data_IF_600891281141
#
_entry.id   IF_600891281141
#
_cell.length_a   1.000
_cell.length_b   1.000
_cell.length_c   1.000
_cell.angle_alpha   90.00
_cell.angle_beta   90.00
_cell.angle_gamma   90.00
#
_symmetry.space_group_name_H-M   'P 1'
#
loop_
_entity.id
_entity.type
_entity.pdbx_description
1 polymer ?
#
# COMPACT_ATOMS: atom_id res chain seq x y z
N UNK A 1 5.84 13.80 3.60
CA UNK A 1 6.32 13.26 2.34
C UNK A 1 4.97 12.03 1.97
N UNK A 2 5.37 11.31 0.88
CA UNK A 2 3.88 10.48 0.70
C UNK A 2 4.34 8.74 0.75
N UNK A 3 3.79 8.29 1.25
CA UNK A 3 4.61 6.35 0.70
C UNK A 3 3.32 5.33 0.55
N UNK A 4 3.64 5.39 -1.04
CA UNK A 4 3.02 4.23 -1.73
C UNK A 4 3.74 3.56 -2.70
N UNK A 5 4.91 2.66 -1.72
CA UNK A 5 6.01 1.93 -2.18
C UNK A 5 4.96 0.06 -1.98
N UNK A 6 5.40 -0.42 -2.08
CA UNK A 6 5.19 -0.67 -3.46
C UNK A 6 4.31 0.01 -4.69
N UNK A 7 4.62 0.57 -5.72
CA UNK A 7 3.45 1.09 -6.17
C UNK A 7 2.34 0.14 -7.27
N UNK A 8 2.96 -0.81 -7.69
CA UNK A 8 2.26 -1.79 -8.22
C UNK A 8 1.69 -2.70 -7.32
N UNK A 9 1.57 -2.69 -5.92
CA UNK A 9 0.80 -2.80 -5.16
C UNK A 9 -0.91 -1.99 -4.55
N UNK A 10 0.02 -0.79 -4.30
CA UNK A 10 -1.09 0.30 -3.50
C UNK A 10 -1.45 1.18 -5.04
N UNK A 11 -1.85 0.60 -6.18
CA UNK A 11 -2.14 1.48 -7.42
C UNK A 11 -2.56 0.58 -8.71
N UNK A 12 -2.71 -0.88 -7.88
CA UNK A 12 -3.03 -1.99 -9.37
C UNK A 12 -4.35 -1.31 -9.42
N UNK A 13 -4.58 -1.74 -10.69
CA UNK A 13 -5.93 -1.41 -11.70
C UNK A 13 -6.40 -0.01 -11.58
N UNK A 14 -5.41 1.14 -11.74
CA UNK A 14 -5.61 2.98 -11.41
C UNK A 14 -6.10 2.79 -13.15
N UNK A 15 -7.25 4.27 -13.38
CA UNK A 15 -7.58 4.60 -13.92
C UNK A 15 -7.80 5.90 -14.86
N UNK A 16 -6.58 6.80 -14.29
CA UNK A 16 -6.89 7.99 -14.62
C UNK A 16 -5.62 8.15 -15.58
N UNK A 17 -4.87 7.31 -16.05
CA UNK A 17 -3.74 7.26 -16.89
C UNK A 17 -3.61 6.15 -17.80
N UNK A 18 -2.45 5.99 -18.79
CA UNK A 18 -1.89 4.94 -19.25
C UNK A 18 -0.68 4.13 -18.74
N UNK A 19 -0.54 4.61 -17.70
CA UNK A 19 0.64 3.53 -17.08
C UNK A 19 0.64 2.17 -16.78
N UNK A 20 1.89 1.75 -16.66
CA UNK A 20 1.71 -0.04 -16.39
C UNK A 20 0.65 -0.52 -15.75
N UNK A 21 0.93 0.45 -14.37
CA UNK A 21 -0.33 0.11 -12.77
C UNK A 21 -1.89 -0.29 -13.25
N UNK A 22 -1.67 0.70 -14.18
CA UNK A 22 -3.63 0.10 -15.12
C UNK A 22 -3.60 -1.17 -15.20
N UNK A 23 -2.59 -2.16 -15.60
CA UNK A 23 -2.23 -3.09 -16.28
C UNK A 23 -2.24 -4.35 -15.48
N UNK A 24 -2.12 -4.34 -13.75
CA UNK A 24 -1.66 -4.56 -12.54
C UNK A 24 -3.04 -5.30 -11.93
N UNK A 25 -3.27 -6.24 -11.25
CA UNK A 25 -4.46 -6.58 -10.76
C UNK A 25 -3.85 -7.91 -9.66
N UNK A 26 -4.92 -8.20 -8.88
CA UNK A 26 -4.79 -9.15 -7.83
C UNK A 26 -3.46 -9.29 -7.04
N UNK A 27 -2.33 -8.55 -7.37
CA UNK A 27 -1.27 -8.67 -6.20
C UNK A 27 -1.46 -8.70 -4.85
N UNK A 28 -0.87 -9.60 -4.32
CA UNK A 28 -0.68 -9.49 -2.65
C UNK A 28 -0.28 -8.93 -1.63
N UNK A 29 -0.22 -8.69 -0.71
CA UNK A 29 0.67 -7.99 0.44
C UNK A 29 0.63 -9.29 1.54
N UNK A 30 1.51 -9.56 2.22
CA UNK A 30 3.93 -9.26 1.15
C UNK A 30 3.76 -10.11 0.12
N UNK A 31 4.30 -9.93 -0.85
CA UNK A 31 5.09 -11.06 -2.00
C UNK A 31 6.16 -10.63 -2.01
N UNK A 32 6.99 -11.97 -2.79
CA UNK A 32 8.12 -11.45 -3.57
C UNK A 32 7.75 -12.27 -5.28
N UNK A 33 9.17 -11.87 -5.67
CA UNK A 33 8.88 -12.61 -7.07
C UNK A 33 8.06 -13.98 -7.47
N UNK A 34 8.63 -14.70 -6.46
CA UNK A 34 8.40 -15.78 -6.40
C UNK A 34 7.19 -16.07 -5.47
N UNK A 35 6.35 -15.34 -5.44
CA UNK A 35 4.82 -15.57 -5.11
C UNK A 35 3.88 -16.06 -6.38
N UNK A 36 3.24 -17.09 -5.71
CA UNK A 36 2.10 -17.44 -6.89
C UNK A 36 1.32 -16.47 -7.88
N UNK A 37 0.32 -15.67 -7.58
CA UNK A 37 0.08 -14.73 -8.24
C UNK A 37 0.65 -13.92 -8.93
N UNK A 38 1.97 -13.88 -8.29
CA UNK A 38 2.73 -12.48 -9.63
C UNK A 38 3.56 -13.47 -10.39
N UNK A 39 3.79 -14.89 -10.29
CA UNK A 39 4.52 -15.42 -11.36
C UNK A 39 3.47 -15.37 -12.59
N UNK A 40 1.73 -15.39 -11.93
CA UNK A 40 1.13 -16.00 -12.90
C UNK A 40 1.03 -14.75 -13.65
N UNK A 41 1.09 -13.45 -12.81
CA UNK A 41 0.75 -12.18 -13.49
C UNK A 41 2.08 -12.08 -14.69
N UNK A 42 3.21 -11.81 -13.66
CA UNK A 42 4.28 -11.67 -14.51
C UNK A 42 4.14 -12.53 -16.29
N UNK A 43 4.03 -13.87 -16.18
CA UNK A 43 3.65 -14.50 -17.25
C UNK A 43 2.57 -14.24 -18.47
N UNK A 44 1.41 -13.85 -17.82
CA UNK A 44 0.15 -13.30 -18.55
C UNK A 44 0.89 -11.99 -19.48
N UNK A 45 0.97 -11.31 -18.41
CA UNK A 45 2.04 -9.52 -19.20
C UNK A 45 2.99 -9.88 -20.20
N UNK A 46 3.66 -10.92 -20.42
CA UNK A 46 4.85 -11.15 -20.88
C UNK A 46 3.84 -12.13 -22.33
N UNK A 47 3.13 -12.62 -22.10
CA UNK A 47 2.31 -13.51 -22.87
C UNK A 47 1.37 -12.82 -23.86
N UNK A 48 1.01 -11.76 -23.18
CA UNK A 48 0.38 -10.38 -24.43
C UNK A 48 1.27 -9.55 -25.01
N UNK A 49 2.57 -9.64 -24.72
CA UNK A 49 3.32 -8.60 -25.18
C UNK A 49 3.85 -7.41 -24.20
N UNK A 50 2.86 -7.24 -23.21
CA UNK A 50 3.04 -5.78 -22.42
C UNK A 50 4.88 -5.90 -21.41
N UNK A 51 5.78 -6.09 -22.22
CA UNK A 51 7.15 -5.90 -21.59
C UNK A 51 7.25 -5.19 -20.67
N UNK A 52 6.28 -3.89 -20.96
CA UNK A 52 6.18 -2.56 -19.82
C UNK A 52 5.97 -2.96 -18.52
N UNK A 53 4.80 -3.51 -18.15
CA UNK A 53 4.15 -3.75 -16.99
C UNK A 53 5.06 -4.63 -16.33
N UNK A 54 5.45 -5.89 -17.28
CA UNK A 54 6.41 -7.04 -16.77
C UNK A 54 7.39 -6.69 -16.13
N UNK A 55 8.25 -5.78 -16.92
CA UNK A 55 9.27 -5.39 -16.29
C UNK A 55 9.41 -4.28 -14.76
N UNK A 56 8.20 -3.74 -15.21
CA UNK A 56 7.92 -2.66 -13.87
C UNK A 56 7.28 -3.62 -12.49
N UNK A 57 6.69 -4.51 -12.71
CA UNK A 57 6.70 -5.96 -11.73
C UNK A 57 7.25 -6.40 -11.14
N UNK A 58 8.65 -6.82 -12.18
CA UNK A 58 9.85 -7.33 -11.70
C UNK A 58 10.73 -6.36 -11.11
N UNK A 59 10.60 -5.07 -11.77
CA UNK A 59 11.63 -4.35 -10.92
C UNK A 59 10.93 -3.71 -9.25
N UNK A 60 9.75 -3.74 -9.23
CA UNK A 60 9.12 -3.38 -7.93
C UNK A 60 9.64 -4.51 -7.14
N UNK A 61 9.41 -5.92 -7.51
CA UNK A 61 9.71 -7.22 -6.34
C UNK A 61 11.43 -7.37 -6.49
N UNK A 62 12.12 -7.01 -7.04
CA UNK A 62 13.65 -6.81 -6.78
C UNK A 62 14.24 -6.76 -5.07
N UNK A 63 13.34 -6.36 -4.15
CA UNK A 63 13.33 -6.51 -3.32
C UNK A 63 12.12 -7.05 -2.26
N UNK A 64 11.83 -8.19 -1.77
CA UNK A 64 10.29 -8.22 -1.08
C UNK A 64 9.88 -7.23 -0.56
N UNK A 65 8.25 -7.58 -0.77
CA UNK A 65 7.66 -6.25 0.09
C UNK A 65 7.43 -7.06 0.80
N UNK A 66 6.89 -6.29 1.91
CA UNK A 66 6.48 -6.55 3.48
C UNK A 66 6.92 -5.48 4.11
N UNK A 67 5.90 -5.93 5.92
CA UNK A 67 6.15 -4.76 6.55
C UNK A 67 7.77 -4.83 7.22
N UNK A 68 8.54 -5.88 6.94
CA UNK A 68 10.06 -4.99 7.46
C UNK A 68 10.37 -4.23 6.75
N UNK A 69 10.44 -4.48 5.28
CA UNK A 69 11.09 -3.21 4.37
C UNK A 69 10.12 -1.74 5.15
N UNK A 70 9.09 -2.26 4.74
CA UNK A 70 7.97 -0.69 5.62
C UNK A 70 8.97 -0.01 6.94
N UNK A 71 9.08 -0.88 7.79
CA UNK A 71 9.79 -0.57 8.89
C UNK A 71 11.43 0.07 8.72
N UNK A 72 11.81 -0.56 8.08
CA UNK A 72 13.06 -0.02 7.55
C UNK A 72 13.41 1.15 6.87
N UNK A 73 12.38 1.49 6.14
CA UNK A 73 12.32 2.87 5.09
C UNK A 73 11.69 3.83 6.77
N UNK A 74 10.81 3.42 7.10
CA UNK A 74 10.39 4.62 8.06
C UNK A 74 11.69 4.83 9.33
N UNK A 75 12.41 3.55 9.88
CA UNK A 75 13.24 3.50 10.63
C UNK A 75 14.47 4.72 10.16
N UNK A 76 14.64 4.79 8.71
CA UNK A 76 15.67 5.52 7.98
C UNK A 76 15.40 7.07 8.09
N UNK A 77 13.83 7.18 7.73
CA UNK A 77 12.79 8.84 8.13
C UNK A 77 13.07 8.96 9.33
N UNK A 78 13.08 8.11 10.49
CA UNK A 78 12.68 8.97 11.77
C UNK A 78 14.04 9.44 12.33
N UNK A 79 15.31 8.53 11.92
CA UNK A 79 17.06 9.06 12.26
C UNK A 79 17.01 10.33 11.42
N UNK A 80 16.48 10.43 10.59
CA UNK A 80 16.56 11.67 9.53
C UNK A 80 15.86 12.97 10.64
N UNK A 81 14.90 12.30 10.84
CA UNK A 81 14.17 13.47 11.33
C UNK A 81 14.94 14.22 12.73
N UNK A 82 15.18 13.33 13.49
CA UNK A 82 16.10 13.30 14.78
C UNK A 82 16.96 13.82 14.04
N UNK A 83 18.17 13.53 13.59
CA UNK A 83 19.30 14.06 12.98
C UNK A 83 19.40 16.02 12.85
N UNK A 84 18.22 15.83 12.00
CA UNK A 84 17.57 17.52 11.73
C UNK A 84 16.67 18.25 12.23
N UNK A 85 16.58 18.05 13.87
CA UNK A 85 15.63 18.03 14.35
C UNK A 85 14.44 18.86 13.53
N UNK A 86 14.09 18.06 12.65
CA UNK A 86 12.65 18.71 11.79
C UNK A 86 11.65 17.42 11.66
N UNK A 87 10.56 17.57 11.88
CA UNK A 87 9.38 16.89 11.90
C UNK A 87 8.97 16.51 10.87
N UNK A 88 8.64 14.81 10.56
CA UNK A 88 8.19 14.66 9.63
C UNK A 88 6.87 14.40 9.53
N UNK A 89 5.76 14.26 8.43
CA UNK A 89 4.60 14.38 8.65
C UNK A 89 4.31 13.61 7.66
N UNK A 90 3.49 12.28 7.26
CA UNK A 90 3.22 11.24 6.84
C UNK A 90 1.62 11.60 6.36
N UNK A 91 1.86 12.65 5.21
CA UNK A 91 0.49 13.36 4.69
C UNK A 91 -0.15 12.16 3.46
N UNK A 92 0.28 11.35 2.92
CA UNK A 92 -0.59 10.17 2.17
C UNK A 92 -0.03 9.24 2.14
N UNK A 93 -0.95 8.23 2.45
CA UNK A 93 -0.79 6.98 2.49
C UNK A 93 -2.17 6.13 2.20
N UNK A 94 -2.09 4.66 1.18
CA UNK A 94 -3.11 3.99 1.27
C UNK A 94 -3.10 3.37 -0.13
N UNK A 95 -4.14 2.71 -0.10
CA UNK A 95 -4.28 1.53 -1.34
C UNK A 95 -5.54 1.41 -2.24
N UNK A 96 -5.68 1.78 -3.56
CA UNK A 96 -6.78 1.41 -4.04
C UNK A 96 -7.18 -0.02 -3.98
N UNK A 97 -8.93 0.45 -3.78
CA UNK A 97 -9.99 -0.77 -3.57
C UNK A 97 -10.29 -1.42 -4.61
N UNK A 98 -9.77 -1.54 -5.74
CA UNK A 98 -10.51 -1.85 -6.94
C UNK A 98 -10.32 -3.33 -7.40
N UNK A 99 -8.50 -3.92 -7.45
CA UNK A 99 -8.48 -5.65 -7.87
C UNK A 99 -7.76 -5.61 -6.92
N UNK A 100 -7.69 -5.05 -5.31
CA UNK A 100 -6.85 -5.85 -4.42
C UNK A 100 -7.90 -6.90 -3.51
N UNK A 101 -7.70 -7.63 -2.86
CA UNK A 101 -8.10 -8.45 -1.76
C UNK A 101 -7.80 -7.09 -0.77
N UNK A 102 -8.91 -7.60 -0.03
CA UNK A 102 -9.22 -6.66 1.40
C UNK A 102 -8.35 -7.20 2.76
N UNK A 103 -7.41 -8.38 2.88
CA UNK A 103 -7.12 -8.92 3.73
C UNK A 103 -5.00 -8.00 3.52
N UNK A 104 -4.54 -8.06 2.34
CA UNK A 104 -3.71 -7.38 1.79
C UNK A 104 -4.06 -5.78 2.29
N UNK A 105 -4.79 -5.41 1.81
CA UNK A 105 -5.02 -4.14 2.14
C UNK A 105 -4.48 -3.03 3.59
N UNK A 106 -5.57 -4.12 3.99
CA UNK A 106 -5.47 -4.06 5.66
C UNK A 106 -4.28 -3.96 6.14
N UNK A 107 -3.53 -5.43 5.79
CA UNK A 107 -2.28 -5.41 5.98
C UNK A 107 -1.20 -4.53 5.83
N UNK A 108 -0.84 -4.11 4.61
CA UNK A 108 -0.19 -3.11 4.09
C UNK A 108 -0.46 -1.79 5.08
N UNK A 109 -1.59 -0.74 5.25
CA UNK A 109 -2.12 0.20 5.61
C UNK A 109 -2.05 -0.05 7.25
N UNK A 110 -1.78 -1.26 7.47
CA UNK A 110 -1.89 -1.15 9.38
C UNK A 110 0.08 -1.28 9.53
N UNK A 111 0.52 -1.95 8.55
CA UNK A 111 2.02 -1.94 8.39
C UNK A 111 3.12 -0.40 8.39
N UNK A 112 1.97 0.24 7.75
CA UNK A 112 2.64 1.69 7.08
C UNK A 112 2.15 2.59 8.47
N UNK A 113 1.41 2.64 8.83
CA UNK A 113 0.56 2.97 10.34
C UNK A 113 1.53 2.88 11.40
N UNK A 114 1.49 1.74 11.83
CA UNK A 114 2.49 1.43 12.66
C UNK A 114 3.91 1.13 12.77
N UNK A 115 4.46 1.55 11.28
CA UNK A 115 5.89 1.84 10.90
C UNK A 115 5.82 3.70 11.02
N UNK A 116 5.09 4.30 10.75
CA UNK A 116 4.82 5.47 11.20
C UNK A 116 4.96 5.89 12.73
N UNK A 117 4.42 5.38 13.47
CA UNK A 117 3.98 5.49 14.98
C UNK A 117 4.95 5.06 15.65
N UNK A 118 5.71 4.10 15.46
CA UNK A 118 6.89 3.73 16.03
C UNK A 118 8.64 4.83 16.10
N UNK A 119 8.26 5.77 15.31
CA UNK A 119 9.42 6.87 14.27
C UNK A 119 8.60 8.11 15.24
N UNK A 120 7.24 8.29 15.49
CA UNK A 120 6.95 9.52 15.79
C UNK A 120 6.60 10.38 14.89
N UNK A 121 6.33 9.59 13.85
CA UNK A 121 6.31 10.24 12.03
C UNK A 121 4.03 10.60 12.59
N UNK A 122 3.70 11.72 12.71
CA UNK A 122 2.71 11.74 12.28
C UNK A 122 1.48 11.37 11.03
N UNK A 123 0.82 11.31 10.59
CA UNK A 123 0.21 10.45 9.09
C UNK A 123 -1.11 10.70 8.74
N UNK A 124 -1.34 10.85 7.71
CA UNK A 124 -2.85 11.26 7.33
C UNK A 124 -3.13 9.92 6.11
N UNK A 125 -3.85 9.15 5.97
CA UNK A 125 -4.77 8.41 5.16
C UNK A 125 -5.32 8.94 3.90
N UNK A 126 -4.92 8.69 2.91
CA UNK A 126 -5.24 8.72 1.30
C UNK A 126 -6.57 7.73 0.96
N UNK A 127 -7.66 7.48 1.73
CA UNK A 127 -8.58 8.57 1.75
C UNK A 127 -9.90 8.16 2.24
N UNK A 128 -10.68 8.95 1.94
CA UNK A 128 -12.04 8.53 2.79
C UNK A 128 -13.04 7.55 2.02
N UNK A 129 -13.43 8.34 0.96
CA UNK A 129 -14.60 7.79 0.11
C UNK A 129 -14.42 7.84 -1.68
N UNK A 130 -13.32 7.90 -1.83
CA UNK A 130 -13.52 7.61 -3.56
C UNK A 130 -12.39 6.03 -3.78
N UNK A 131 -11.46 6.06 -4.15
CA UNK A 131 -10.49 5.06 -5.17
C UNK A 131 -9.85 4.19 -3.65
N UNK A 132 -9.10 5.03 -3.06
CA UNK A 132 -8.81 4.53 -1.24
C UNK A 132 -9.34 4.50 -0.35
N UNK A 133 -10.61 4.95 -0.55
CA UNK A 133 -11.93 5.15 0.39
C UNK A 133 -12.17 3.76 1.37
N UNK A 134 -12.44 3.95 2.79
CA UNK A 134 -12.99 2.96 3.44
C UNK A 134 -14.46 2.79 3.70
N UNK A 135 -15.14 4.06 3.44
CA UNK A 135 -16.82 4.24 4.03
C UNK A 135 -17.17 4.74 2.37
N UNK A 136 -18.85 3.92 2.03
CA UNK A 136 -19.76 4.24 1.26
C UNK A 136 -20.72 5.26 0.63
N UNK A 137 -20.81 6.10 1.85
CA UNK A 137 -21.74 7.05 2.10
C UNK A 137 -21.23 7.99 3.22
N UNK A 138 -20.85 8.96 2.87
CA UNK A 138 -20.62 10.42 4.21
C UNK A 138 -21.89 10.44 4.92
N UNK A 139 -23.17 10.04 5.29
CA UNK A 139 -24.12 10.69 5.53
C UNK A 139 -24.46 9.57 6.41
N UNK A 140 -23.79 8.22 6.29
CA UNK A 140 -23.81 6.99 7.37
C UNK A 140 -22.84 6.27 7.41
N UNK A 141 -23.21 5.95 8.96
CA UNK A 141 -21.70 4.88 8.92
C UNK A 141 -22.00 3.37 8.72
N UNK A 142 -22.98 3.20 7.55
CA UNK A 142 -23.19 1.42 7.35
C UNK A 142 -22.30 1.50 6.26
N UNK A 143 -21.80 0.29 6.27
CA UNK A 143 -21.32 -0.18 5.37
C UNK A 143 -19.30 0.21 5.12
N UNK A 144 -19.13 1.21 6.37
CA UNK A 144 -17.44 1.27 6.83
C UNK A 144 -16.81 -0.06 6.69
N UNK A 145 -15.91 0.15 6.09
CA UNK A 145 -14.69 -1.15 5.74
C UNK A 145 -14.02 -1.29 7.10
N UNK A 146 -14.47 -2.04 8.08
CA UNK A 146 -14.39 -2.63 9.30
C UNK A 146 -12.85 -3.07 9.83
N UNK A 147 -12.29 -3.92 8.64
CA UNK A 147 -10.90 -4.13 8.01
C UNK A 147 -9.89 -2.92 8.31
N UNK A 148 -10.55 -1.82 7.72
CA UNK A 148 -9.14 -0.75 7.21
C UNK A 148 -9.63 0.18 8.65
N UNK A 149 -10.89 0.23 9.39
CA UNK A 149 -10.83 0.52 10.22
C UNK A 149 -9.73 0.72 11.50
N UNK A 150 -10.04 -0.87 11.37
CA UNK A 150 -9.07 -1.80 12.42
C UNK A 150 -7.47 -1.26 11.80
N UNK A 151 -7.17 -1.39 10.99
CA UNK A 151 -6.15 -1.10 10.67
C UNK A 151 -5.38 0.41 11.07
N UNK A 152 -6.16 1.18 10.89
CA UNK A 152 -5.88 2.07 11.17
C UNK A 152 -6.33 3.07 12.35
N UNK A 153 -7.14 2.28 13.25
CA UNK A 153 -7.23 2.46 14.48
C UNK A 153 -6.51 1.76 15.81
N UNK A 154 -6.39 0.59 15.13
CA UNK A 154 -5.90 -0.35 16.19
C UNK A 154 -7.70 -0.96 16.78
N UNK A 155 -7.52 -2.29 16.98
CA UNK A 155 -8.74 -3.26 17.50
C UNK A 155 -8.45 -3.02 19.07
N UNK A 156 -10.01 -2.37 19.53
CA UNK A 156 -9.95 -2.14 21.24
C UNK A 156 -9.62 -3.83 21.96
N UNK A 157 -8.37 -3.78 22.33
CA UNK A 157 -7.84 -5.24 22.91
C UNK A 157 -6.79 -5.81 22.74
N UNK A 158 -5.79 -5.19 21.61
CA UNK A 158 -4.25 -5.65 21.42
C UNK A 158 -3.14 -4.41 21.08
N UNK A 159 -2.98 -3.34 22.15
CA UNK A 159 -1.41 -3.13 22.07
C UNK A 159 -0.72 -3.49 23.77
#
# INVERSE_FOLDING_TARGET
IHYYAPMAFTHQCETWDRSPLARLANLPFPATKDSPPVRALVSKLQAAGDEEAASLLEQELSRPWGEARIASDFAGLGRWSAAQHCPVMLNEFGVLNFCVDADSRARWVRAVRRAAEANQIGWSHWELDQGFGFIANRQSAEGFDSSMIAALLGSDGED
#
